data_IF_742027300598
#
_entry.id   IF_742027300598
#
_cell.length_a   1.000
_cell.length_b   1.000
_cell.length_c   1.000
_cell.angle_alpha   90.00
_cell.angle_beta   90.00
_cell.angle_gamma   90.00
#
_symmetry.space_group_name_H-M   'P 1'
#
loop_
_entity.id
_entity.type
_entity.pdbx_description
1 polymer ?
#
# COMPACT_ATOMS: atom_id res chain seq x y z
N UNK A 1 -0.44 14.68 4.70
CA UNK A 1 0.23 12.93 4.37
C UNK A 1 1.43 13.65 2.97
N UNK A 2 0.92 14.11 1.90
CA UNK A 2 1.66 13.72 0.49
C UNK A 2 3.23 14.90 1.39
N UNK A 3 2.83 15.75 1.94
CA UNK A 3 3.79 16.91 2.00
C UNK A 3 5.32 16.02 3.18
N UNK A 4 4.66 15.13 4.18
CA UNK A 4 5.02 14.11 5.23
C UNK A 4 6.09 12.88 4.26
N UNK A 5 5.68 12.54 3.18
CA UNK A 5 6.13 11.39 2.51
C UNK A 5 7.47 11.88 1.79
N UNK A 6 6.83 12.97 0.88
CA UNK A 6 7.97 13.66 0.23
C UNK A 6 8.90 14.05 1.31
N UNK A 7 9.23 14.59 2.63
CA UNK A 7 10.16 14.57 3.29
C UNK A 7 11.16 13.35 3.70
N UNK A 8 10.26 12.52 4.08
CA UNK A 8 10.59 10.77 4.55
C UNK A 8 11.33 10.65 3.43
N UNK A 9 11.08 10.69 2.41
CA UNK A 9 11.17 10.02 0.62
C UNK A 9 12.92 10.51 0.47
N UNK A 10 12.90 12.25 0.75
CA UNK A 10 14.01 13.06 0.60
C UNK A 10 15.34 12.76 1.74
N UNK A 11 14.66 12.55 3.00
CA UNK A 11 15.58 12.26 4.27
C UNK A 11 16.59 10.65 3.91
N UNK A 12 16.08 9.81 3.31
CA UNK A 12 16.91 8.25 3.43
C UNK A 12 17.07 8.03 1.74
N UNK A 13 18.47 7.89 2.02
CA UNK A 13 19.33 7.29 1.04
C UNK A 13 18.80 5.33 0.86
N UNK A 14 18.29 5.70 -0.52
CA UNK A 14 17.51 4.19 -0.99
C UNK A 14 18.12 3.56 -1.43
N UNK A 15 19.01 3.21 -1.85
CA UNK A 15 20.28 2.38 -2.72
C UNK A 15 20.69 0.77 -2.15
N UNK A 16 19.64 0.53 -1.19
CA UNK A 16 19.73 -0.72 -0.97
C UNK A 16 18.05 -1.39 -0.13
N UNK A 17 17.05 -0.12 -0.51
CA UNK A 17 16.34 -0.62 0.40
C UNK A 17 14.75 -0.16 -0.43
N UNK A 18 13.62 -0.72 -0.02
CA UNK A 18 12.52 -0.76 -0.45
C UNK A 18 11.58 0.25 -0.10
N UNK A 19 10.86 0.48 -0.52
CA UNK A 19 9.81 1.76 0.15
C UNK A 19 8.49 1.12 -0.31
N UNK A 20 7.77 0.80 0.88
CA UNK A 20 6.17 0.10 0.78
C UNK A 20 5.59 1.73 1.25
N UNK A 21 4.16 1.36 0.38
CA UNK A 21 2.70 2.46 0.75
C UNK A 21 2.11 2.08 0.74
N UNK A 22 1.45 1.60 1.86
CA UNK A 22 0.11 1.57 1.67
C UNK A 22 -0.77 1.91 2.94
N UNK A 23 -1.98 1.32 3.07
CA UNK A 23 -2.96 1.92 4.00
C UNK A 23 -3.59 0.42 5.01
N UNK A 24 -3.99 0.19 6.55
CA UNK A 24 -4.80 -0.62 6.65
C UNK A 24 -6.17 -1.07 6.52
N UNK A 25 -6.96 0.08 5.45
CA UNK A 25 -7.98 0.10 5.47
C UNK A 25 -8.36 1.02 4.46
N UNK A 26 -9.60 1.37 3.92
CA UNK A 26 -10.11 2.42 3.33
C UNK A 26 -11.36 3.28 4.34
N UNK A 27 -11.91 3.62 3.44
CA UNK A 27 -13.11 4.18 4.25
C UNK A 27 -14.28 5.06 3.62
N UNK A 28 -15.42 4.77 4.25
CA UNK A 28 -16.77 4.79 3.36
C UNK A 28 -16.85 6.70 3.51
N UNK A 29 -16.95 7.29 2.26
CA UNK A 29 -17.75 8.80 2.33
C UNK A 29 -19.11 9.38 2.18
N UNK A 30 -20.30 8.02 2.28
CA UNK A 30 -21.54 8.07 1.55
C UNK A 30 -22.10 6.93 0.50
N UNK A 31 -21.18 6.42 0.20
CA UNK A 31 -21.63 6.05 -0.84
C UNK A 31 -22.43 4.69 -1.22
N UNK A 32 -22.47 3.96 0.20
CA UNK A 32 -23.57 2.84 0.57
C UNK A 32 -24.38 3.31 1.51
N UNK A 33 -24.74 5.00 2.05
CA UNK A 33 -25.17 5.79 2.59
C UNK A 33 -24.77 5.85 4.30
N UNK A 34 -23.26 4.81 4.52
CA UNK A 34 -22.62 5.15 5.97
C UNK A 34 -21.79 5.84 6.02
N UNK A 35 -20.89 6.01 7.03
CA UNK A 35 -19.93 7.03 6.76
C UNK A 35 -19.01 6.49 7.74
N UNK A 36 -17.79 6.46 7.29
CA UNK A 36 -16.63 5.53 8.04
C UNK A 36 -16.43 4.13 8.33
N UNK A 37 -15.27 3.49 8.68
CA UNK A 37 -15.41 1.73 8.79
C UNK A 37 -16.25 1.31 9.60
N UNK A 38 -16.71 1.96 10.90
CA UNK A 38 -17.23 1.37 11.96
C UNK A 38 -18.43 0.42 11.39
N UNK A 39 -19.00 -0.16 10.84
CA UNK A 39 -20.00 -1.35 10.46
C UNK A 39 -19.44 -2.57 9.67
N UNK A 40 -19.51 -3.74 10.06
CA UNK A 40 -19.48 -4.84 9.41
C UNK A 40 -19.73 -5.33 7.79
N UNK A 41 -18.95 -3.86 7.25
CA UNK A 41 -19.45 -3.99 5.61
C UNK A 41 -17.91 -4.63 4.70
N UNK A 42 -18.72 -5.30 3.88
CA UNK A 42 -17.73 -5.96 2.88
C UNK A 42 -18.15 -4.84 1.50
N UNK A 43 -17.39 -3.97 1.56
CA UNK A 43 -17.68 -2.91 0.25
C UNK A 43 -16.13 -2.23 0.04
N UNK A 44 -15.80 -1.88 -1.29
CA UNK A 44 -15.15 -1.80 -2.33
C UNK A 44 -14.22 -0.31 -1.22
N UNK A 45 -15.27 0.38 -0.92
CA UNK A 45 -14.18 1.54 0.10
C UNK A 45 -13.77 1.46 0.98
N UNK A 46 -13.80 0.44 1.79
CA UNK A 46 -13.57 -0.18 3.58
C UNK A 46 -11.77 -1.25 2.74
N UNK A 47 -11.98 -1.64 1.76
CA UNK A 47 -10.96 -2.96 0.97
C UNK A 47 -9.97 -2.25 0.23
N UNK A 48 -10.24 -1.73 -0.66
CA UNK A 48 -9.53 -1.63 -1.46
C UNK A 48 -8.40 0.11 -1.73
N UNK A 49 -7.11 -0.35 -1.13
CA UNK A 49 -6.51 0.29 -0.39
C UNK A 49 -4.98 0.52 -1.43
N UNK A 50 -4.64 1.80 -1.23
CA UNK A 50 -3.54 1.63 -2.03
C UNK A 50 -1.96 1.03 -1.54
N UNK A 51 -1.33 0.44 -2.66
CA UNK A 51 0.27 0.09 -2.55
C UNK A 51 0.62 0.10 -3.56
N UNK A 52 2.03 0.88 -3.09
CA UNK A 52 2.98 1.17 -4.29
C UNK A 52 4.08 0.82 -3.39
N UNK A 53 5.00 0.08 -4.58
CA UNK A 53 6.54 -0.49 -4.06
C UNK A 53 7.26 -0.04 -4.84
N UNK A 54 8.43 0.73 -4.41
CA UNK A 54 9.48 1.10 -5.08
C UNK A 54 10.98 0.26 -4.61
N UNK A 55 10.91 -0.34 -5.09
CA UNK A 55 12.92 -1.09 -5.33
C UNK A 55 13.25 -1.81 -6.56
N UNK A 56 13.18 -0.49 -7.05
CA UNK A 56 14.23 -0.10 -8.65
C UNK A 56 14.26 -1.24 -9.77
N UNK A 57 13.47 -1.50 -9.39
CA UNK A 57 12.84 -1.80 -11.16
C UNK A 57 11.59 -1.39 -11.92
N UNK A 58 11.88 -1.72 -13.08
CA UNK A 58 11.29 -0.72 -14.11
C UNK A 58 9.45 -0.25 -13.04
N UNK A 59 9.06 0.88 -13.68
CA UNK A 59 7.36 1.77 -13.21
C UNK A 59 6.55 0.95 -14.27
N UNK A 60 5.79 0.28 -13.54
CA UNK A 60 4.36 -0.66 -14.04
C UNK A 60 2.81 -0.29 -13.21
N UNK A 61 2.13 -0.77 -13.46
CA UNK A 61 1.13 -0.80 -12.91
C UNK A 61 0.58 -2.36 -12.60
N UNK A 62 0.19 -3.28 -11.98
CA UNK A 62 0.12 -4.54 -11.26
C UNK A 62 -1.91 -4.40 -11.23
N UNK A 63 -2.80 -4.98 -12.26
CA UNK A 63 -3.92 -4.87 -12.26
C UNK A 63 -4.38 -6.25 -11.70
N UNK A 64 -3.65 -7.21 -11.17
CA UNK A 64 -4.28 -8.79 -10.80
C UNK A 64 -4.39 -7.72 -8.86
N UNK A 65 -5.61 -8.43 -8.74
CA UNK A 65 -5.55 -8.30 -7.06
C UNK A 65 -4.73 -8.45 -5.81
N UNK A 66 -4.51 -8.17 -5.07
CA UNK A 66 -3.22 -7.96 -4.36
C UNK A 66 -3.84 -8.30 -2.69
N UNK A 67 -3.60 -8.69 -1.72
CA UNK A 67 -4.06 -8.89 -0.44
C UNK A 67 -2.65 -8.59 0.73
N UNK A 68 -3.07 -8.06 1.65
CA UNK A 68 -2.19 -7.48 2.91
C UNK A 68 -1.91 -8.95 3.06
N UNK A 69 -2.53 -9.45 3.45
CA UNK A 69 -2.14 -11.04 3.56
C UNK A 69 -0.61 -11.44 3.04
N UNK A 70 -0.59 -10.96 2.07
CA UNK A 70 0.77 -11.30 1.12
C UNK A 70 1.94 -10.39 1.05
N UNK A 71 2.13 -9.52 2.19
CA UNK A 71 2.23 -8.30 2.23
C UNK A 71 3.99 -8.72 2.78
N UNK A 72 3.18 -9.23 3.81
CA UNK A 72 4.97 -9.79 4.42
C UNK A 72 5.91 -10.72 3.86
N UNK A 73 5.07 -11.60 3.79
CA UNK A 73 6.36 -12.72 2.54
C UNK A 73 7.08 -11.70 1.38
N UNK A 74 6.23 -10.91 0.75
CA UNK A 74 6.38 -9.96 -0.20
C UNK A 74 7.68 -9.18 -0.03
N UNK A 75 7.66 -8.94 1.32
CA UNK A 75 8.71 -7.85 1.83
C UNK A 75 9.87 -8.80 2.45
N UNK A 76 9.55 -9.85 2.66
CA UNK A 76 11.00 -11.09 2.87
C UNK A 76 11.45 -11.57 1.73
N UNK A 77 10.46 -11.73 0.34
CA UNK A 77 11.01 -12.29 -0.60
C UNK A 77 12.15 -11.21 -1.17
N UNK A 78 11.78 -9.84 -1.15
CA UNK A 78 12.65 -8.95 -1.55
C UNK A 78 13.97 -8.08 -0.69
N UNK A 79 13.42 -8.75 0.50
CA UNK A 79 14.63 -8.54 1.37
C UNK A 79 16.14 -9.43 1.86
N UNK A 80 15.53 -10.42 0.74
CA UNK A 80 16.80 -11.83 0.62
C UNK A 80 16.90 -11.90 -0.86
N UNK A 81 16.34 -10.93 -1.56
CA UNK A 81 16.72 -10.86 -3.12
C UNK A 81 16.43 -12.24 -3.61
N UNK A 82 15.74 -13.02 -3.25
CA UNK A 82 14.18 -13.85 -3.92
C UNK A 82 13.16 -13.28 -4.57
N UNK A 83 13.34 -13.40 -6.18
CA UNK A 83 12.53 -13.13 -7.37
C UNK A 83 10.97 -12.78 -6.54
#
# INVERSE_FOLDING_TARGET
MDEAIGEFYRAVDWSDKILVITSDHGEEFGEHGGFSHHEDKFIEELQHVPLIIVDGVERGIVHEEFSHWNLAPLILSKALGEE
#
